data_IF_609282893483
#
_entry.id   IF_609282893483
#
_cell.length_a   1.000
_cell.length_b   1.000
_cell.length_c   1.000
_cell.angle_alpha   90.00
_cell.angle_beta   90.00
_cell.angle_gamma   90.00
#
_symmetry.space_group_name_H-M   'P 1'
#
loop_
_entity.id
_entity.type
_entity.pdbx_description
1 polymer ?
#
# COMPACT_ATOMS: atom_id res chain seq x y z
N UNK A 1 -38.82 -45.64 22.09
CA UNK A 1 -39.18 -44.87 21.59
C UNK A 1 -38.29 -43.88 21.06
N UNK A 2 -38.48 -42.83 19.67
CA UNK A 2 -37.75 -41.95 19.11
C UNK A 2 -38.32 -40.43 19.88
N UNK A 3 -37.47 -39.62 20.79
CA UNK A 3 -38.22 -38.16 21.08
C UNK A 3 -37.92 -37.56 19.77
N UNK A 4 -38.30 -36.56 19.30
CA UNK A 4 -38.03 -35.74 18.25
C UNK A 4 -37.36 -34.26 19.01
N UNK A 5 -36.05 -33.95 18.41
CA UNK A 5 -35.42 -33.03 19.20
C UNK A 5 -34.96 -31.80 18.05
N UNK A 6 -35.91 -30.40 18.52
CA UNK A 6 -35.49 -30.14 17.39
C UNK A 6 -34.11 -29.35 17.13
N UNK A 7 -33.83 -29.00 18.43
CA UNK A 7 -31.91 -28.38 18.17
C UNK A 7 -30.86 -29.62 17.73
N UNK A 8 -31.38 -30.64 17.61
CA UNK A 8 -30.59 -31.73 16.89
C UNK A 8 -31.14 -31.99 15.51
N UNK A 9 -32.53 -31.75 15.39
CA UNK A 9 -32.91 -31.47 13.91
C UNK A 9 -31.88 -30.46 13.00
N UNK A 10 -32.10 -28.99 13.52
CA UNK A 10 -31.71 -28.22 13.04
C UNK A 10 -30.18 -28.36 12.79
N UNK A 11 -29.29 -28.47 13.58
CA UNK A 11 -28.22 -28.65 13.38
C UNK A 11 -27.64 -29.85 12.62
N UNK A 12 -28.40 -31.12 12.47
CA UNK A 12 -28.26 -31.89 11.20
C UNK A 12 -28.60 -31.55 9.68
N UNK A 13 -29.91 -30.42 9.73
CA UNK A 13 -29.86 -29.93 8.23
C UNK A 13 -29.08 -29.08 8.06
N UNK A 14 -28.30 -27.85 8.98
CA UNK A 14 -27.07 -27.31 8.93
C UNK A 14 -26.11 -28.03 8.39
N UNK A 15 -25.85 -29.19 8.68
CA UNK A 15 -24.97 -29.84 8.83
C UNK A 15 -25.02 -30.36 7.44
N UNK A 16 -25.91 -30.99 6.55
CA UNK A 16 -26.24 -31.95 5.74
C UNK A 16 -26.16 -30.60 4.42
N UNK A 17 -26.60 -29.19 4.28
CA UNK A 17 -26.15 -28.05 3.67
C UNK A 17 -25.25 -27.51 3.88
N UNK A 18 -24.51 -27.95 4.78
CA UNK A 18 -23.28 -27.34 4.39
C UNK A 18 -22.15 -28.53 3.97
N UNK A 19 -22.53 -29.79 3.98
CA UNK A 19 -21.64 -31.33 3.34
C UNK A 19 -22.26 -30.98 1.92
N UNK A 20 -23.25 -30.65 1.97
CA UNK A 20 -23.88 -31.01 0.21
C UNK A 20 -23.39 -29.44 -0.41
N UNK A 21 -22.39 -28.29 0.16
CA UNK A 21 -22.09 -27.45 -0.24
C UNK A 21 -20.33 -27.51 -0.27
N UNK A 22 -20.25 -28.39 0.46
CA UNK A 22 -18.23 -29.09 0.71
C UNK A 22 -17.80 -29.68 -0.79
N UNK A 23 -16.86 -29.48 -0.86
CA UNK A 23 -15.98 -30.11 -2.54
C UNK A 23 -16.21 -29.09 -3.52
N UNK A 24 -15.67 -29.69 -4.69
CA UNK A 24 -15.09 -28.86 -5.73
C UNK A 24 -16.19 -29.25 -6.98
N UNK A 25 -17.17 -28.08 -7.35
CA UNK A 25 -17.46 -28.40 -8.58
C UNK A 25 -17.56 -28.82 -9.68
N UNK A 26 -16.22 -28.64 -9.54
CA UNK A 26 -15.72 -29.21 -11.62
C UNK A 26 -14.54 -30.21 -11.40
N UNK A 27 -14.71 -31.04 -12.62
CA UNK A 27 -13.90 -32.37 -12.48
C UNK A 27 -12.19 -32.78 -12.77
N UNK A 28 -11.86 -33.34 -12.31
CA UNK A 28 -10.74 -33.27 -11.80
C UNK A 28 -10.13 -32.62 -13.50
N UNK A 29 -10.07 -33.04 -14.74
CA UNK A 29 -9.40 -32.56 -16.03
C UNK A 29 -10.50 -31.08 -16.12
N UNK A 30 -11.24 -30.26 -16.33
CA UNK A 30 -10.82 -28.82 -16.03
C UNK A 30 -10.89 -28.50 -15.01
N UNK A 31 -10.45 -28.71 -13.84
CA UNK A 31 -9.09 -28.59 -12.68
C UNK A 31 -7.96 -28.27 -13.30
N UNK A 32 -7.82 -29.17 -14.15
CA UNK A 32 -6.26 -29.22 -14.46
C UNK A 32 -5.71 -28.66 -15.80
N UNK A 33 -7.06 -28.33 -16.88
CA UNK A 33 -7.00 -26.97 -17.69
C UNK A 33 -7.30 -25.69 -17.40
N UNK A 34 -7.94 -25.68 -16.15
CA UNK A 34 -7.73 -24.18 -15.71
C UNK A 34 -6.40 -23.96 -14.58
N UNK A 35 -5.90 -24.73 -13.91
CA UNK A 35 -4.51 -24.77 -13.33
C UNK A 35 -3.64 -24.36 -14.53
N UNK A 36 -3.34 -24.85 -15.95
CA UNK A 36 -2.63 -24.28 -16.68
C UNK A 36 -2.50 -23.24 -16.86
N UNK A 37 -3.63 -22.41 -16.94
CA UNK A 37 -3.35 -20.98 -17.08
C UNK A 37 -3.39 -20.05 -16.23
N UNK A 38 -4.06 -20.37 -14.89
CA UNK A 38 -4.10 -19.99 -14.07
C UNK A 38 -2.68 -19.48 -13.00
N UNK A 39 -1.75 -20.84 -12.85
CA UNK A 39 -0.71 -20.77 -12.31
C UNK A 39 0.18 -19.74 -12.64
N UNK A 40 0.78 -20.01 -13.90
CA UNK A 40 1.77 -19.44 -14.48
C UNK A 40 1.48 -17.68 -14.85
N UNK A 41 0.07 -17.55 -14.77
CA UNK A 41 -0.53 -16.11 -14.49
C UNK A 41 -0.28 -15.51 -13.53
N UNK A 42 -0.29 -16.50 -12.01
CA UNK A 42 0.19 -15.70 -10.55
C UNK A 42 1.70 -15.56 -10.99
N UNK A 43 2.03 -16.48 -11.33
CA UNK A 43 3.72 -16.51 -11.39
C UNK A 43 4.44 -15.60 -11.76
N UNK A 44 3.89 -15.27 -13.00
CA UNK A 44 4.04 -13.48 -13.52
C UNK A 44 3.26 -12.81 -12.84
N UNK A 45 3.38 -12.76 -11.80
CA UNK A 45 2.41 -11.78 -10.55
C UNK A 45 1.21 -11.54 -10.88
N UNK A 46 0.46 -11.55 -11.89
CA UNK A 46 -1.10 -11.32 -12.07
C UNK A 46 -1.55 -11.48 -10.70
N UNK A 47 -2.73 -10.40 -10.22
CA UNK A 47 -3.64 -10.91 -9.51
C UNK A 47 -4.53 -11.93 -9.71
N UNK A 48 -5.39 -12.79 -8.96
CA UNK A 48 -6.71 -13.34 -9.36
C UNK A 48 -8.15 -12.74 -9.59
N UNK A 49 -7.94 -11.40 -9.28
CA UNK A 49 -8.62 -10.00 -10.03
C UNK A 49 -8.32 -10.40 -11.62
N UNK A 50 -7.04 -10.01 -11.29
CA UNK A 50 -6.86 -9.84 -12.98
C UNK A 50 -7.33 -10.88 -13.86
N UNK A 51 -6.77 -11.58 -13.60
CA UNK A 51 -6.97 -13.56 -14.15
C UNK A 51 -8.47 -13.39 -14.44
N UNK A 52 -9.16 -13.15 -13.42
CA UNK A 52 -10.44 -13.04 -13.69
C UNK A 52 -11.34 -12.10 -14.64
N UNK A 53 -10.97 -10.91 -14.92
CA UNK A 53 -11.13 -10.09 -15.26
C UNK A 53 -10.70 -10.45 -16.83
N UNK A 54 -9.51 -10.87 -17.40
CA UNK A 54 -8.75 -11.16 -18.63
C UNK A 54 -9.32 -12.48 -19.07
N UNK A 55 -9.70 -12.88 -18.22
CA UNK A 55 -9.93 -14.74 -18.59
C UNK A 55 -11.78 -15.36 -18.61
N UNK A 56 -12.42 -14.53 -19.39
CA UNK A 56 -14.09 -14.43 -18.31
C UNK A 56 -14.12 -16.10 -19.13
N UNK A 57 -12.95 -16.79 -20.04
CA UNK A 57 -13.66 -18.05 -20.17
C UNK A 57 -12.96 -19.00 -19.60
N UNK A 58 -12.45 -18.85 -18.54
CA UNK A 58 -12.49 -19.62 -17.04
C UNK A 58 -13.68 -19.75 -16.30
N UNK A 59 -14.79 -18.77 -16.75
CA UNK A 59 -15.91 -19.20 -16.17
C UNK A 59 -15.34 -19.23 -14.38
N UNK A 60 -14.73 -18.60 -14.14
CA UNK A 60 -14.26 -18.80 -11.80
C UNK A 60 -14.26 -17.09 -11.52
N UNK A 61 -14.79 -17.56 -10.71
CA UNK A 61 -14.98 -15.79 -9.67
C UNK A 61 -13.89 -15.58 -8.99
N UNK A 62 -13.37 -14.60 -9.04
CA UNK A 62 -12.49 -14.28 -7.95
C UNK A 62 -12.26 -14.83 -6.68
N UNK A 63 -13.44 -15.17 -6.05
CA UNK A 63 -13.57 -15.80 -5.29
C UNK A 63 -13.04 -17.17 -4.76
N UNK A 64 -13.68 -18.19 -6.25
CA UNK A 64 -13.53 -19.34 -6.40
C UNK A 64 -11.92 -19.48 -6.75
N UNK A 65 -11.00 -19.02 -7.27
CA UNK A 65 -9.66 -18.75 -7.72
C UNK A 65 -8.93 -18.88 -6.21
N UNK A 66 -9.27 -17.52 -5.48
CA UNK A 66 -8.73 -17.70 -4.18
C UNK A 66 -8.83 -18.95 -3.04
N UNK A 67 -10.29 -19.56 -2.92
CA UNK A 67 -10.69 -21.05 -2.58
C UNK A 67 -9.60 -22.06 -3.05
N UNK A 68 -9.51 -22.36 -4.70
CA UNK A 68 -9.33 -23.47 -5.10
C UNK A 68 -7.41 -23.14 -4.76
N UNK A 69 -6.60 -22.32 -4.53
CA UNK A 69 -5.30 -21.56 -4.04
C UNK A 69 -4.84 -22.29 -2.64
N UNK A 70 -5.83 -21.81 -1.63
CA UNK A 70 -5.57 -22.20 -0.53
C UNK A 70 -6.22 -23.37 0.09
N UNK A 71 -7.01 -24.22 -0.97
CA UNK A 71 -7.23 -25.74 -0.96
C UNK A 71 -6.18 -26.49 -1.48
N UNK A 72 -5.29 -25.77 -2.07
CA UNK A 72 -3.95 -26.33 -2.80
C UNK A 72 -4.56 -27.56 -3.82
N UNK A 73 -5.25 -26.78 -4.46
CA UNK A 73 -5.79 -27.19 -5.73
C UNK A 73 -5.07 -27.48 -7.06
N UNK A 74 -4.82 -25.90 -7.33
CA UNK A 74 -4.24 -25.62 -8.33
C UNK A 74 -1.92 -25.60 -7.82
N UNK A 75 -1.53 -25.66 -9.11
CA UNK A 75 0.01 -25.85 -8.63
C UNK A 75 0.18 -24.25 -7.89
N UNK A 76 -0.01 -23.44 -8.44
CA UNK A 76 0.17 -21.97 -7.49
C UNK A 76 -0.01 -21.95 -5.80
N UNK A 77 0.45 -21.89 -5.25
CA UNK A 77 0.27 -21.67 -3.79
C UNK A 77 0.36 -20.26 -3.15
N UNK A 78 -0.46 -20.09 -2.12
CA UNK A 78 -0.84 -19.00 -1.45
C UNK A 78 0.48 -17.68 -1.12
N UNK A 79 1.90 -18.39 -1.23
CA UNK A 79 2.94 -17.86 -1.11
C UNK A 79 3.24 -16.49 -2.35
N UNK A 80 2.63 -17.58 -3.95
CA UNK A 80 2.80 -17.17 -4.98
C UNK A 80 2.01 -15.51 -5.25
N UNK A 81 0.92 -15.50 -4.56
CA UNK A 81 0.00 -14.61 -4.22
C UNK A 81 0.97 -13.40 -3.93
N UNK A 82 0.82 -11.80 -4.26
CA UNK A 82 1.51 -10.46 -3.84
C UNK A 82 1.22 -10.07 -2.33
N UNK A 83 0.07 -10.65 -1.79
CA UNK A 83 -0.75 -9.77 -0.79
C UNK A 83 -1.59 -11.13 0.19
N UNK A 84 -1.51 -12.28 0.12
CA UNK A 84 -1.76 -13.20 1.10
C UNK A 84 -0.70 -14.01 1.93
N UNK A 85 0.44 -13.77 2.00
CA UNK A 85 0.92 -14.30 3.19
C UNK A 85 0.31 -13.25 4.45
N UNK A 86 -0.31 -13.52 5.46
CA UNK A 86 -0.38 -13.04 6.46
C UNK A 86 0.86 -13.45 7.61
N UNK A 87 1.23 -12.37 7.74
CA UNK A 87 2.32 -12.24 9.19
C UNK A 87 1.73 -11.86 10.33
N UNK A 88 2.17 -12.67 11.00
CA UNK A 88 1.76 -12.15 13.02
C UNK A 88 2.12 -11.12 12.99
N UNK A 89 1.14 -10.13 13.68
CA UNK A 89 1.42 -8.37 14.34
C UNK A 89 2.17 -8.41 14.71
N UNK A 90 3.10 -7.59 14.25
CA UNK A 90 4.34 -7.62 15.18
C UNK A 90 3.67 -6.47 16.64
N UNK A 91 3.99 -7.29 17.62
CA UNK A 91 4.15 -5.81 18.81
C UNK A 91 4.43 -5.15 18.56
N UNK A 92 3.22 -4.25 18.50
CA UNK A 92 3.74 -2.53 18.78
C UNK A 92 4.36 -1.87 20.09
N UNK A 93 5.31 -1.54 20.12
CA UNK A 93 5.73 -0.35 21.51
C UNK A 93 4.99 0.69 21.39
N UNK A 94 4.86 1.21 22.62
CA UNK A 94 4.34 2.35 22.55
C UNK A 94 5.43 3.71 22.90
N UNK A 95 4.67 4.08 21.37
CA UNK A 95 5.65 5.46 20.85
C UNK A 95 5.53 6.47 22.06
N UNK A 96 6.72 7.12 22.41
CA UNK A 96 6.34 8.34 23.86
C UNK A 96 5.84 9.77 22.69
N UNK A 97 4.78 10.35 23.34
CA UNK A 97 4.03 11.03 23.08
C UNK A 97 5.10 12.15 23.04
N UNK A 98 5.42 12.56 21.51
CA UNK A 98 5.84 13.40 21.07
C UNK A 98 4.81 15.17 21.41
N UNK A 99 5.60 16.44 21.23
CA UNK A 99 4.34 17.55 21.44
C UNK A 99 3.56 17.76 19.96
N UNK A 100 2.23 17.94 20.45
CA UNK A 100 1.32 18.21 19.48
C UNK A 100 1.06 19.15 18.79
N UNK A 101 1.52 19.89 19.22
CA UNK A 101 1.28 21.93 19.17
C UNK A 101 1.78 22.09 17.78
N UNK A 102 2.52 21.17 16.97
CA UNK A 102 3.00 21.36 15.54
C UNK A 102 1.64 20.56 14.44
N UNK A 103 1.40 20.15 15.16
CA UNK A 103 0.25 19.27 14.27
C UNK A 103 -1.52 20.42 14.84
N UNK A 104 -1.54 21.10 15.11
CA UNK A 104 -2.54 22.19 15.25
C UNK A 104 -3.43 22.34 13.76
N UNK A 105 -4.70 22.38 13.60
CA UNK A 105 -5.33 22.87 12.46
C UNK A 105 -4.98 21.95 11.40
N UNK A 106 -3.59 21.42 11.69
CA UNK A 106 -3.48 20.21 10.47
C UNK A 106 -3.27 18.72 10.86
N UNK A 107 -4.61 18.48 11.26
CA UNK A 107 -4.89 17.16 11.60
C UNK A 107 -5.71 16.78 10.17
N UNK A 108 -5.74 15.08 10.21
CA UNK A 108 -6.33 14.64 9.21
C UNK A 108 -7.87 15.13 9.10
N UNK A 109 -8.36 15.15 10.18
CA UNK A 109 -9.64 15.70 10.60
C UNK A 109 -9.99 17.24 9.50
N UNK A 110 -9.15 18.29 9.99
CA UNK A 110 -8.84 19.48 9.09
C UNK A 110 -8.92 19.21 7.75
N UNK A 111 -8.05 17.94 7.12
CA UNK A 111 -7.67 17.59 5.84
C UNK A 111 -9.15 17.09 4.92
N UNK A 112 -10.08 16.16 5.90
CA UNK A 112 -10.90 15.75 5.80
C UNK A 112 -12.17 17.03 5.31
N UNK A 113 -12.09 17.89 6.31
CA UNK A 113 -13.27 18.82 6.08
C UNK A 113 -12.88 19.76 4.32
N UNK A 114 -11.69 19.36 3.85
CA UNK A 114 -11.73 20.30 2.69
C UNK A 114 -12.29 19.79 1.42
N UNK A 115 -12.45 18.18 1.91
CA UNK A 115 -13.44 17.76 0.73
C UNK A 115 -12.73 17.67 -1.03
N UNK A 116 -11.20 17.50 -0.38
CA UNK A 116 -10.34 17.56 -1.72
C UNK A 116 -10.71 15.83 -2.44
N UNK A 117 -10.43 15.90 -3.96
CA UNK A 117 -10.49 15.00 -4.93
C UNK A 117 -8.95 15.02 -5.56
N UNK A 118 -8.01 15.90 -5.15
CA UNK A 118 -6.22 15.72 -5.98
C UNK A 118 -5.83 16.32 -4.49
N UNK A 119 -4.78 15.55 -4.19
CA UNK A 119 -3.79 15.61 -3.22
C UNK A 119 -2.49 15.23 -3.46
N UNK A 120 -1.24 15.09 -3.10
CA UNK A 120 -0.45 14.68 -2.80
C UNK A 120 -0.39 13.68 -1.58
N UNK A 121 0.33 12.42 -1.22
CA UNK A 121 0.53 12.03 -0.21
C UNK A 121 2.10 11.62 0.05
N UNK A 122 2.65 12.18 0.33
CA UNK A 122 3.91 11.87 1.02
C UNK A 122 4.18 10.66 2.43
N UNK A 123 5.73 10.10 2.17
CA UNK A 123 6.16 8.84 2.66
C UNK A 123 7.50 8.85 2.36
N UNK A 124 8.08 8.29 3.31
CA UNK A 124 9.67 7.68 3.22
C UNK A 124 9.90 6.44 3.32
N UNK A 125 10.61 5.80 2.65
CA UNK A 125 11.08 4.54 2.33
C UNK A 125 12.52 4.44 2.83
N UNK A 126 12.40 3.31 3.93
CA UNK A 126 14.09 3.27 4.13
C UNK A 126 14.95 2.05 3.38
N UNK A 127 15.88 2.47 3.57
CA UNK A 127 17.50 1.29 3.27
C UNK A 127 17.18 0.10 4.27
N UNK A 128 18.41 -0.46 3.76
CA UNK A 128 18.80 -1.52 5.24
C UNK A 128 19.44 -0.98 6.39
N UNK A 129 19.52 -1.60 7.38
CA UNK A 129 19.81 -0.84 9.02
C UNK A 129 21.63 -0.56 8.99
N UNK A 130 22.14 -0.78 7.91
CA UNK A 130 22.90 -0.61 7.83
C UNK A 130 23.75 0.70 7.12
N UNK A 131 22.58 1.23 5.95
CA UNK A 131 22.55 2.63 5.38
C UNK A 131 21.55 3.81 5.52
N UNK A 132 22.32 4.61 5.79
CA UNK A 132 20.86 6.05 6.54
C UNK A 132 20.86 6.38 5.30
N UNK A 133 21.05 5.89 4.23
CA UNK A 133 20.41 6.20 3.09
C UNK A 133 18.68 6.07 2.93
N UNK A 134 17.40 7.20 2.24
CA UNK A 134 16.51 7.27 2.50
C UNK A 134 15.70 7.72 1.46
N UNK A 135 14.99 7.08 0.81
CA UNK A 135 13.82 7.35 -0.23
C UNK A 135 12.79 8.35 0.28
N UNK A 136 12.23 9.37 -0.22
CA UNK A 136 11.53 10.36 -0.26
C UNK A 136 10.05 10.11 -1.22
N UNK A 137 9.15 9.43 -1.06
CA UNK A 137 8.06 9.31 -2.13
C UNK A 137 7.24 9.91 -1.38
N UNK A 138 6.75 10.37 -3.25
CA UNK A 138 5.83 11.34 -3.59
C UNK A 138 4.27 10.51 -4.51
N UNK A 139 3.14 10.44 -3.68
CA UNK A 139 2.01 10.30 -4.85
C UNK A 139 1.13 10.90 -5.13
N UNK A 140 0.62 11.43 -5.93
CA UNK A 140 -0.19 12.10 -6.57
C UNK A 140 -1.45 11.65 -6.94
N UNK A 141 -2.39 11.65 -6.06
CA UNK A 141 -3.33 10.98 -6.49
C UNK A 141 -4.25 11.11 -7.33
N UNK A 142 -4.60 12.18 -8.06
CA UNK A 142 -4.92 12.58 -9.19
C UNK A 142 -4.85 11.89 -10.60
N UNK A 143 -3.30 12.01 -10.73
CA UNK A 143 -2.33 12.05 -11.80
C UNK A 143 -1.79 10.64 -11.42
N UNK A 144 -2.21 9.64 -10.76
CA UNK A 144 -1.81 8.37 -10.25
C UNK A 144 -0.02 8.02 -10.28
N UNK A 145 0.66 9.47 -10.56
CA UNK A 145 2.04 9.73 -10.77
C UNK A 145 3.02 9.66 -9.39
N UNK A 146 3.57 8.44 -9.86
CA UNK A 146 4.85 8.00 -8.16
C UNK A 146 6.20 8.96 -8.73
N UNK A 147 6.77 9.55 -7.72
CA UNK A 147 8.11 9.87 -7.93
C UNK A 147 8.80 9.55 -6.64
N UNK A 148 9.84 9.33 -6.68
CA UNK A 148 10.80 8.94 -5.79
C UNK A 148 12.53 9.30 -5.64
N UNK A 149 12.83 10.19 -4.25
CA UNK A 149 13.98 10.99 -4.57
C UNK A 149 14.47 10.15 -3.62
N UNK A 150 16.15 10.36 -3.98
CA UNK A 150 16.98 9.81 -3.05
C UNK A 150 17.41 10.69 -2.04
N UNK A 151 17.63 10.24 -0.33
CA UNK A 151 18.40 10.99 0.37
C UNK A 151 19.04 10.38 0.93
N UNK A 152 20.72 11.27 1.36
CA UNK A 152 21.23 10.72 2.25
C UNK A 152 21.19 10.64 3.29
N UNK A 153 20.59 11.10 4.17
CA UNK A 153 19.31 10.65 5.57
C UNK A 153 18.24 11.07 5.96
N UNK A 154 17.62 10.71 6.35
CA UNK A 154 16.26 10.97 6.97
C UNK A 154 16.10 11.80 8.11
N UNK A 155 15.95 13.26 7.30
CA UNK A 155 16.42 14.71 8.05
C UNK A 155 15.46 15.58 7.86
N UNK A 156 14.56 16.34 8.02
CA UNK A 156 13.78 17.93 8.13
C UNK A 156 14.31 18.52 7.06
N UNK A 157 15.48 18.54 6.73
CA UNK A 157 16.47 19.68 5.80
C UNK A 157 16.48 18.62 4.11
N UNK A 158 17.10 17.42 4.52
CA UNK A 158 16.90 17.28 3.27
C UNK A 158 15.48 16.74 2.50
N UNK A 159 14.41 16.51 3.48
CA UNK A 159 12.86 16.75 2.96
C UNK A 159 12.95 18.31 2.23
N UNK A 160 12.76 19.03 3.22
CA UNK A 160 13.09 20.53 2.46
C UNK A 160 14.04 20.46 1.45
N UNK A 161 15.30 20.21 1.24
CA UNK A 161 15.93 20.41 -0.37
C UNK A 161 15.39 19.68 -1.35
N UNK A 162 14.50 18.52 -0.83
CA UNK A 162 13.91 17.72 -2.19
C UNK A 162 12.83 19.10 -2.93
N UNK A 163 11.88 19.36 -1.84
CA UNK A 163 10.79 20.45 -2.21
C UNK A 163 11.50 21.72 -2.84
N UNK A 164 12.57 22.15 -2.36
CA UNK A 164 13.48 23.47 -2.79
C UNK A 164 13.79 23.45 -4.31
N UNK A 165 14.34 21.82 -4.55
CA UNK A 165 14.70 21.53 -5.37
C UNK A 165 13.68 21.31 -6.84
N UNK A 166 12.66 20.82 -6.42
CA UNK A 166 11.26 20.99 -7.28
C UNK A 166 10.47 21.96 -7.65
N UNK A 167 10.61 22.22 -6.47
CA UNK A 167 10.20 24.16 -6.56
C UNK A 167 11.02 24.95 -7.82
N UNK A 168 12.13 24.97 -7.73
CA UNK A 168 13.32 25.75 -8.66
C UNK A 168 13.33 25.13 -9.56
N UNK A 169 13.05 23.19 -10.41
CA UNK A 169 12.95 23.13 -11.40
C UNK A 169 11.52 23.30 -12.00
N UNK A 170 10.17 23.18 -11.49
CA UNK A 170 8.95 23.13 -11.88
C UNK A 170 8.33 24.78 -11.66
N UNK A 171 9.19 25.77 -11.35
CA UNK A 171 8.45 27.20 -10.99
C UNK A 171 7.19 27.17 -9.90
N UNK A 172 7.42 27.83 -9.22
CA UNK A 172 6.50 28.16 -8.42
C UNK A 172 5.18 27.95 -8.36
N UNK A 173 4.76 28.32 -9.51
CA UNK A 173 3.19 28.14 -10.00
C UNK A 173 3.01 26.57 -10.22
N UNK A 174 3.35 26.10 -11.20
CA UNK A 174 3.40 24.57 -11.12
C UNK A 174 3.44 24.30 -9.70
N UNK A 175 4.28 23.97 -9.29
CA UNK A 175 4.54 23.35 -7.85
C UNK A 175 3.69 23.68 -6.64
N UNK A 176 2.83 24.73 -6.48
CA UNK A 176 1.92 25.06 -6.15
C UNK A 176 0.55 24.33 -6.64
N UNK A 177 0.48 24.30 -8.02
CA UNK A 177 -0.83 23.33 -8.59
C UNK A 177 -0.67 21.92 -8.15
N UNK A 178 0.88 21.11 -8.00
CA UNK A 178 1.03 19.98 -8.00
C UNK A 178 1.04 19.45 -6.31
N UNK A 179 1.25 20.38 -5.57
CA UNK A 179 1.54 20.48 -3.84
C UNK A 179 0.68 20.92 -2.80
N UNK A 180 -0.51 21.57 -3.01
CA UNK A 180 -1.20 22.55 -2.83
C UNK A 180 -1.61 22.07 -1.68
N UNK A 181 -1.91 20.37 -1.74
CA UNK A 181 -1.95 20.03 -0.59
C UNK A 181 -1.63 18.62 -0.21
N UNK A 182 -0.57 18.53 0.68
CA UNK A 182 0.17 17.48 1.00
C UNK A 182 0.11 16.47 2.51
N UNK A 183 -0.56 15.00 2.49
CA UNK A 183 -0.67 14.38 3.34
C UNK A 183 0.55 13.57 3.77
N UNK A 184 0.82 13.44 4.56
CA UNK A 184 1.94 13.06 5.55
C UNK A 184 1.51 12.27 7.02
N UNK A 185 3.42 11.29 6.85
CA UNK A 185 2.45 11.01 8.44
C UNK A 185 3.15 12.11 9.58
N UNK A 186 3.16 11.20 10.54
CA UNK A 186 3.84 12.00 12.14
C UNK A 186 5.44 11.63 11.92
N UNK A 187 6.13 11.64 11.18
CA UNK A 187 7.44 11.23 11.03
C UNK A 187 8.34 12.33 11.87
N UNK A 188 9.71 12.09 12.02
CA UNK A 188 10.33 13.26 12.58
C UNK A 188 10.81 14.10 11.57
N UNK A 189 11.22 13.75 10.45
CA UNK A 189 11.28 14.17 9.26
C UNK A 189 10.59 14.94 8.21
N UNK A 190 9.51 15.21 8.59
CA UNK A 190 7.73 15.85 8.47
C UNK A 190 7.44 17.00 9.49
N UNK A 191 8.05 16.77 10.64
CA UNK A 191 7.56 17.51 12.09
C UNK A 191 8.32 19.19 11.79
N UNK A 192 8.63 19.86 11.17
CA UNK A 192 8.66 21.42 10.53
C UNK A 192 7.84 21.87 9.45
N UNK A 193 6.61 21.97 10.10
CA UNK A 193 5.79 21.73 8.34
C UNK A 193 5.55 23.51 7.98
N UNK A 194 5.81 24.49 8.80
CA UNK A 194 6.54 25.85 8.66
C UNK A 194 7.38 25.66 7.44
N UNK A 195 8.92 24.68 7.80
CA UNK A 195 9.96 25.21 6.99
C UNK A 195 9.61 24.80 5.48
N UNK A 196 8.84 23.31 4.98
CA UNK A 196 8.26 22.39 4.23
C UNK A 196 7.13 23.13 3.45
N UNK A 197 6.43 24.18 4.05
CA UNK A 197 5.32 25.02 3.67
C UNK A 197 5.74 25.79 2.50
N UNK A 198 7.13 26.92 3.44
CA UNK A 198 7.78 28.20 3.01
C UNK A 198 8.51 28.03 1.86
N UNK A 199 7.63 28.47 0.58
CA UNK A 199 9.08 28.35 -0.72
C UNK A 199 10.55 29.27 -0.47
N UNK A 200 11.24 28.94 -1.66
CA UNK A 200 12.31 29.68 -1.68
C UNK A 200 12.13 31.38 -1.87
N UNK A 201 10.87 31.82 -2.34
CA UNK A 201 10.83 33.05 -2.63
C UNK A 201 10.22 33.24 -0.91
N UNK A 202 9.93 32.66 -0.03
CA UNK A 202 9.64 32.76 0.89
C UNK A 202 7.74 33.34 1.27
N UNK A 203 6.89 32.37 -0.07
CA UNK A 203 6.11 32.86 -0.04
C UNK A 203 5.12 31.10 0.20
N UNK A 204 4.17 30.78 0.41
CA UNK A 204 3.26 29.26 0.83
C UNK A 204 3.61 28.79 -0.01
N UNK A 205 4.25 27.93 -0.56
CA UNK A 205 4.02 27.13 -1.62
C UNK A 205 2.83 25.46 -1.80
N UNK A 206 2.79 25.25 -0.02
CA UNK A 206 2.13 23.83 -0.11
C UNK A 206 0.98 24.35 1.18
N UNK A 207 0.37 23.31 1.46
CA UNK A 207 -0.44 22.79 2.74
C UNK A 207 -0.08 21.86 3.21
N UNK A 208 0.36 21.72 4.56
CA UNK A 208 0.93 20.26 4.99
C UNK A 208 -0.13 19.63 6.04
N UNK A 209 -0.92 18.22 5.24
CA UNK A 209 -1.71 17.85 6.82
C UNK A 209 -0.87 16.55 6.99
N UNK A 210 -1.24 16.07 8.26
CA UNK A 210 -0.93 14.58 9.06
C UNK A 210 -2.48 13.57 9.52
N UNK A 211 -1.46 12.42 8.48
CA UNK A 211 -2.32 11.18 9.32
C UNK A 211 -2.18 11.84 10.57
N UNK A 212 -3.36 10.32 10.90
CA UNK A 212 -3.41 9.80 12.68
C UNK A 212 -2.43 8.96 12.99
N UNK A 213 -1.75 8.61 13.67
CA UNK A 213 -1.12 8.07 14.71
C UNK A 213 -1.71 6.63 14.07
N UNK A 214 -0.85 5.21 13.98
CA UNK A 214 -1.27 3.88 13.51
C UNK A 214 -2.33 3.72 12.72
N UNK A 215 -2.94 4.67 11.64
CA UNK A 215 -3.77 4.72 10.43
C UNK A 215 -2.85 4.78 9.20
N UNK A 216 -1.97 3.63 8.96
CA UNK A 216 -1.96 3.60 7.86
C UNK A 216 -2.64 4.05 6.40
N UNK A 217 -3.81 3.03 6.68
CA UNK A 217 -4.75 3.19 5.44
C UNK A 217 -5.28 4.92 4.80
N UNK A 218 -5.32 5.97 6.22
CA UNK A 218 -5.34 7.13 5.47
C UNK A 218 -4.44 7.99 4.54
N UNK A 219 -3.16 7.13 3.91
CA UNK A 219 -2.78 7.24 2.91
C UNK A 219 -2.02 5.65 1.76
N UNK A 220 -3.56 5.71 1.65
CA UNK A 220 -3.39 4.34 0.75
C UNK A 220 -3.16 4.27 -0.11
N UNK A 221 -3.05 5.43 -1.07
CA UNK A 221 -2.34 5.75 -2.64
C UNK A 221 -0.75 5.25 -2.15
N UNK A 222 0.00 5.69 -1.49
CA UNK A 222 1.46 5.89 -1.33
C UNK A 222 1.60 4.39 -0.99
N UNK A 223 1.00 3.66 0.17
CA UNK A 223 1.72 2.52 0.33
C UNK A 223 0.92 1.25 -0.47
N UNK A 224 0.26 1.48 -1.03
CA UNK A 224 -0.21 0.58 -2.58
C UNK A 224 1.62 0.52 -3.11
N UNK A 225 1.99 1.58 -3.56
CA UNK A 225 2.26 1.81 -4.21
C UNK A 225 4.16 1.53 -4.23
N UNK A 226 3.99 1.36 -2.55
CA UNK A 226 5.23 1.43 -1.89
C UNK A 226 5.48 -0.34 -1.92
N UNK A 227 3.91 -1.19 -2.03
CA UNK A 227 3.79 -2.75 -2.47
C UNK A 227 4.67 -3.01 -3.53
N UNK A 228 4.41 -2.42 -4.75
CA UNK A 228 5.17 -2.77 -6.09
C UNK A 228 6.51 -2.26 -5.80
N UNK A 229 7.06 -0.91 -4.96
CA UNK A 229 8.51 -0.44 -5.02
C UNK A 229 8.93 -1.73 -4.30
N UNK A 230 8.22 -2.39 -3.25
CA UNK A 230 9.43 -3.18 -2.53
C UNK A 230 8.76 -4.54 -3.17
N UNK A 231 8.52 -4.97 -4.49
CA UNK A 231 8.81 -6.17 -5.35
C UNK A 231 10.56 -5.81 -6.24
N UNK A 232 10.83 -4.13 -6.67
CA UNK A 232 11.75 -4.25 -6.98
C UNK A 232 12.70 -3.79 -5.97
N UNK A 233 12.53 -2.80 -4.75
CA UNK A 233 13.84 -2.94 -3.97
C UNK A 233 13.20 -3.21 -2.68
N UNK A 234 13.19 -4.94 -2.33
CA UNK A 234 13.16 -5.53 -1.09
C UNK A 234 13.35 -4.74 -0.01
N UNK A 235 12.86 -5.18 1.16
CA UNK A 235 13.23 -4.43 2.63
C UNK A 235 14.32 -5.23 2.83
N UNK A 236 15.32 -4.06 3.65
CA UNK A 236 16.83 -4.68 3.63
C UNK A 236 17.55 -4.44 2.43
N UNK A 237 17.35 -4.03 1.41
CA UNK A 237 18.48 -3.23 -0.21
C UNK A 237 19.07 -2.23 0.21
N UNK A 238 19.99 -2.15 -0.10
CA UNK A 238 21.03 -1.55 0.09
C UNK A 238 20.52 -0.29 -1.23
N UNK A 239 20.45 1.23 -1.07
CA UNK A 239 19.98 2.33 -1.42
C UNK A 239 21.35 2.79 -2.28
N UNK A 240 22.05 2.37 -3.21
CA UNK A 240 23.23 2.73 -3.92
C UNK A 240 22.64 4.33 -4.77
N UNK A 241 23.69 5.24 -4.85
CA UNK A 241 23.55 5.92 -6.15
C UNK A 241 24.63 5.38 -6.94
N UNK A 242 24.30 4.70 -8.26
CA UNK A 242 25.07 4.11 -8.85
C UNK A 242 26.12 5.20 -9.29
N UNK A 243 27.63 5.72 -9.17
CA UNK A 243 28.49 6.71 -9.82
C UNK A 243 28.83 5.61 -11.63
N UNK A 244 27.73 4.46 -11.53
CA UNK A 244 28.46 3.87 -12.72
C UNK A 244 27.70 4.54 -14.30
N UNK A 245 27.97 5.62 -13.94
CA UNK A 245 27.91 6.84 -15.22
C UNK A 245 29.36 7.50 -15.78
N UNK A 246 29.89 7.11 -14.60
CA UNK A 246 31.15 7.76 -15.15
C UNK A 246 32.56 6.96 -15.45
N UNK A 247 32.09 5.45 -15.87
CA UNK A 247 33.58 4.95 -16.45
C UNK A 247 32.88 4.74 -18.21
#
# INVERSE_FOLDING_TARGET
KYTYNAHFADRKYHQILKDSRSGISITKHELHQKDRIISPLIEQGQSPYQIAVNHPELGMSVRTIYTYIDKGLFSSRNIDLKRKPKFKPRRCHKTQITDRSVFTGRTYLDFQGLGLNSFTEMDTVHSSRESRKTLLTLYFTKEKLFLAFLMNRCTKGAVRLVFDHLEKRLGTYKFLSLFEYTLTDRGSEFGDPDALETGINGFQRCSLYYCDPMRSGQKGGVENVHTMLRMVLPKGCLLYTSDAADE
#
